data_IF_428381853829
#
_entry.id   IF_428381853829
#
_cell.length_a   1.000
_cell.length_b   1.000
_cell.length_c   1.000
_cell.angle_alpha   90.00
_cell.angle_beta   90.00
_cell.angle_gamma   90.00
#
_symmetry.space_group_name_H-M   'P 1'
#
loop_
_entity.id
_entity.type
_entity.pdbx_description
1 polymer ?
#
# COMPACT_ATOMS: atom_id res chain seq x y z
N UNK A 1 16.40 -4.59 -15.31
CA UNK A 1 15.48 -3.90 -14.68
C UNK A 1 16.20 -2.77 -14.01
N UNK A 2 15.04 -1.97 -14.10
CA UNK A 2 14.95 -0.12 -13.45
C UNK A 2 14.22 -0.37 -12.89
N UNK A 3 14.14 0.19 -11.25
CA UNK A 3 13.81 -0.12 -9.91
C UNK A 3 13.74 1.34 -9.31
N UNK A 4 12.51 2.04 -8.79
CA UNK A 4 12.69 3.33 -7.89
C UNK A 4 12.24 2.39 -6.78
N UNK A 5 12.12 3.52 -5.58
CA UNK A 5 11.53 3.34 -4.37
C UNK A 5 10.30 3.59 -3.87
N UNK A 6 9.88 3.04 -2.94
CA UNK A 6 8.66 2.99 -2.81
C UNK A 6 7.82 2.49 -1.28
N UNK A 7 6.95 2.28 -0.75
CA UNK A 7 6.90 2.23 0.54
C UNK A 7 5.31 1.34 0.86
N UNK A 8 5.61 0.32 1.86
CA UNK A 8 4.48 -0.53 1.65
C UNK A 8 4.02 -0.83 3.24
N UNK A 9 2.80 -0.82 3.19
CA UNK A 9 2.23 -1.15 4.47
C UNK A 9 1.75 -3.13 4.59
N UNK A 10 2.16 -3.49 5.62
CA UNK A 10 2.63 -4.60 6.18
C UNK A 10 2.09 -4.81 7.49
N UNK A 11 1.13 -6.47 7.66
CA UNK A 11 1.59 -6.73 8.62
C UNK A 11 2.28 -7.22 9.16
N UNK A 12 2.70 -6.98 10.70
CA UNK A 12 3.98 -7.93 11.14
C UNK A 12 3.82 -8.69 12.52
N UNK A 13 4.62 -10.15 12.45
CA UNK A 13 4.47 -10.72 13.93
C UNK A 13 5.05 -10.15 14.63
N UNK A 14 4.75 -11.04 15.78
CA UNK A 14 5.72 -10.88 17.04
C UNK A 14 7.37 -11.34 16.77
N UNK A 15 7.25 -12.37 16.00
CA UNK A 15 8.75 -12.56 15.44
C UNK A 15 9.31 -11.36 14.38
N UNK A 16 9.38 -10.37 13.82
CA UNK A 16 9.32 -9.81 12.70
C UNK A 16 8.77 -9.96 11.69
N UNK A 17 8.07 -10.90 11.35
CA UNK A 17 7.59 -11.71 9.83
C UNK A 17 6.80 -10.73 9.39
N UNK A 18 6.78 -10.52 7.93
CA UNK A 18 6.22 -9.57 7.34
C UNK A 18 4.95 -10.45 6.18
N UNK A 19 3.68 -9.67 6.54
CA UNK A 19 2.52 -10.28 5.91
C UNK A 19 1.81 -8.85 4.77
N UNK A 20 1.43 -9.85 3.53
CA UNK A 20 0.76 -8.84 2.98
C UNK A 20 -0.91 -8.20 4.14
N UNK A 21 -1.40 -7.46 4.03
CA UNK A 21 -2.28 -7.23 4.73
C UNK A 21 -3.90 -7.40 4.46
N UNK A 22 -3.72 -7.93 2.62
CA UNK A 22 -5.56 -8.50 2.64
C UNK A 22 -5.64 -9.56 1.93
N UNK A 23 -4.62 -10.13 0.72
CA UNK A 23 -4.79 -11.11 -0.07
C UNK A 23 -3.55 -11.78 0.93
N UNK A 24 -3.24 -13.12 -0.11
CA UNK A 24 -2.43 -13.98 0.72
C UNK A 24 -1.39 -14.05 1.99
N UNK A 25 -2.44 -13.89 2.79
CA UNK A 25 -2.08 -13.20 4.55
C UNK A 25 -1.74 -13.86 5.27
N UNK A 26 -1.35 -15.18 4.56
CA UNK A 26 -0.67 -16.16 5.28
C UNK A 26 0.79 -16.40 4.81
N UNK A 27 0.96 -15.95 3.78
CA UNK A 27 2.39 -16.26 2.58
C UNK A 27 3.41 -14.87 3.54
N UNK A 28 4.53 -15.16 4.43
CA UNK A 28 5.53 -14.49 4.87
C UNK A 28 6.31 -13.55 3.44
N UNK A 29 6.22 -12.19 3.75
CA UNK A 29 7.39 -11.68 2.44
C UNK A 29 8.55 -11.70 2.93
N UNK A 30 9.80 -12.20 2.44
CA UNK A 30 11.14 -11.90 3.11
C UNK A 30 11.88 -10.40 2.60
N UNK A 31 12.71 -10.33 3.87
CA UNK A 31 13.26 -9.02 3.22
C UNK A 31 14.62 -9.42 2.78
N UNK A 32 15.08 -8.44 2.06
CA UNK A 32 15.95 -8.31 0.76
C UNK A 32 16.10 -9.30 -0.52
N UNK A 33 14.90 -10.25 -0.62
CA UNK A 33 14.33 -10.56 -2.23
C UNK A 33 13.30 -10.27 -2.94
N UNK A 34 13.38 -11.00 -3.91
CA UNK A 34 12.66 -9.91 -4.74
C UNK A 34 10.93 -10.89 -5.01
N UNK A 35 10.41 -10.53 -4.71
CA UNK A 35 8.53 -11.14 -4.70
C UNK A 35 7.83 -10.26 -6.01
N UNK A 36 7.46 -11.44 -6.45
CA UNK A 36 6.64 -11.46 -7.93
C UNK A 36 5.17 -11.39 -7.23
N UNK A 37 4.51 -10.71 -8.34
CA UNK A 37 2.91 -10.37 -8.12
C UNK A 37 2.50 -11.56 -8.44
N UNK A 38 1.61 -12.22 -7.51
CA UNK A 38 0.02 -13.61 -7.88
C UNK A 38 -0.94 -13.23 -8.12
N UNK A 39 -1.98 -13.74 -8.54
CA UNK A 39 -2.92 -13.06 -9.01
C UNK A 39 -3.78 -14.14 -7.88
N UNK A 40 -4.62 -13.34 -7.09
CA UNK A 40 -5.44 -13.75 -6.51
C UNK A 40 -6.78 -13.48 -5.95
N UNK A 41 -7.34 -14.44 -6.25
CA UNK A 41 -9.05 -14.19 -6.19
C UNK A 41 -9.67 -14.37 -5.04
N UNK A 42 -10.72 -13.30 -4.74
CA UNK A 42 -11.29 -13.03 -3.31
C UNK A 42 -12.64 -12.38 -3.73
N UNK A 43 -13.79 -13.06 -2.92
CA UNK A 43 -15.04 -12.68 -3.42
C UNK A 43 -15.37 -11.49 -2.78
N UNK A 44 -14.47 -10.55 -1.74
CA UNK A 44 -14.47 -9.38 -0.86
C UNK A 44 -14.28 -8.22 -1.25
N UNK A 45 -13.37 -8.46 -2.43
CA UNK A 45 -12.29 -7.53 -3.14
C UNK A 45 -12.25 -7.67 -5.02
N UNK A 46 -12.39 -6.69 -5.75
CA UNK A 46 -12.16 -6.86 -6.93
C UNK A 46 -10.88 -6.70 -7.42
N UNK A 47 -10.68 -8.03 -8.19
CA UNK A 47 -9.38 -7.88 -8.75
C UNK A 47 -8.71 -6.93 -9.38
N UNK A 48 -7.31 -6.71 -8.68
CA UNK A 48 -6.51 -5.40 -8.94
C UNK A 48 -4.67 -5.92 -9.47
N UNK A 49 -4.45 -7.28 -10.03
CA UNK A 49 -3.26 -7.98 -10.19
C UNK A 49 -2.13 -6.83 -9.84
N UNK A 50 -1.48 -7.07 -9.44
CA UNK A 50 -0.05 -6.83 -9.28
C UNK A 50 0.32 -6.61 -7.64
N UNK A 51 1.32 -5.60 -7.40
CA UNK A 51 1.69 -5.58 -5.64
C UNK A 51 1.16 -3.74 -5.91
N UNK A 52 1.32 -3.83 -4.69
CA UNK A 52 0.47 -2.15 -4.43
C UNK A 52 1.46 -1.46 -3.48
N UNK A 53 2.25 -0.76 -3.98
CA UNK A 53 3.03 0.14 -2.83
C UNK A 53 2.69 2.05 -2.71
N UNK A 54 3.34 2.86 -2.07
CA UNK A 54 3.12 4.61 -2.24
C UNK A 54 4.52 4.83 -2.41
N UNK A 55 3.71 5.98 -2.70
CA UNK A 55 5.12 7.11 -3.22
C UNK A 55 6.09 7.49 -1.83
N UNK A 56 5.08 7.44 -0.88
CA UNK A 56 4.89 8.02 0.59
C UNK A 56 4.14 6.86 1.72
N UNK A 57 5.15 6.97 2.76
CA UNK A 57 4.09 5.68 3.80
C UNK A 57 3.03 6.35 4.59
N UNK A 58 2.23 6.58 3.68
CA UNK A 58 1.07 6.70 3.95
C UNK A 58 -0.67 6.36 3.28
N UNK A 59 -1.72 5.91 4.33
CA UNK A 59 -2.70 5.50 3.88
C UNK A 59 -3.80 5.46 4.87
N UNK A 60 -3.83 7.44 5.24
CA UNK A 60 -4.91 7.21 6.32
C UNK A 60 -5.87 6.01 6.36
N UNK A 61 -6.80 5.89 5.25
CA UNK A 61 -7.61 5.14 5.20
C UNK A 61 -7.65 3.90 5.73
N UNK A 62 -5.96 3.16 6.08
CA UNK A 62 -5.93 1.86 6.66
C UNK A 62 -5.45 1.76 7.88
N UNK A 63 -5.40 3.33 8.44
CA UNK A 63 -5.30 3.32 9.66
C UNK A 63 -6.41 3.30 10.97
N UNK A 64 -7.01 2.76 10.69
CA UNK A 64 -8.84 2.83 11.49
C UNK A 64 -8.62 1.72 12.69
N UNK A 65 -7.71 0.90 13.14
CA UNK A 65 -7.50 0.07 13.94
C UNK A 65 -7.28 0.61 15.09
N UNK A 66 -6.56 1.82 14.88
CA UNK A 66 -6.07 2.74 16.51
C UNK A 66 -4.23 2.17 16.51
N UNK A 67 -3.56 2.60 17.56
CA UNK A 67 -2.18 2.14 17.48
C UNK A 67 -2.34 0.99 19.04
N UNK A 68 -1.30 0.31 18.87
CA UNK A 68 -0.78 -0.91 19.96
C UNK A 68 -0.20 0.08 21.39
N UNK A 69 -0.04 1.71 20.83
CA UNK A 69 0.54 2.05 22.57
C UNK A 69 1.97 1.89 22.40
N UNK A 70 2.60 1.53 21.56
CA UNK A 70 4.10 1.99 21.22
C UNK A 70 4.26 2.91 19.96
N UNK A 71 3.19 3.34 19.42
CA UNK A 71 2.86 4.15 18.08
C UNK A 71 2.41 3.79 16.49
N UNK A 72 2.34 1.90 16.69
CA UNK A 72 1.74 1.20 15.64
C UNK A 72 0.90 0.91 15.69
N UNK A 73 0.44 0.81 14.24
CA UNK A 73 -1.06 0.23 14.32
C UNK A 73 -1.10 -1.13 14.19
N UNK A 74 -2.22 -1.73 15.10
CA UNK A 74 -2.67 -2.55 15.57
C UNK A 74 -3.41 -3.48 14.67
N UNK A 75 -2.32 -4.68 14.25
CA UNK A 75 -2.44 -5.85 13.34
C UNK A 75 -4.07 -6.65 13.41
N UNK A 76 -3.94 -7.35 12.75
CA UNK A 76 -5.26 -8.17 12.22
C UNK A 76 -5.42 -9.14 13.57
N UNK A 77 -4.09 -9.37 14.22
CA UNK A 77 -4.04 -10.59 15.11
C UNK A 77 -3.83 -10.02 16.06
N UNK A 78 -4.19 -11.07 17.58
CA UNK A 78 -3.31 -10.44 18.73
C UNK A 78 -1.83 -10.09 18.80
N UNK A 79 -1.41 -9.10 19.17
CA UNK A 79 -0.07 -9.01 19.31
C UNK A 79 0.51 -8.90 17.90
N UNK A 80 -0.21 -8.15 16.99
CA UNK A 80 0.66 -7.95 16.02
C UNK A 80 0.31 -6.76 15.41
N UNK A 81 1.42 -5.86 14.71
CA UNK A 81 1.34 -4.58 14.30
C UNK A 81 1.33 -4.22 12.51
N UNK A 82 0.77 -3.11 12.35
CA UNK A 82 0.95 -2.52 10.77
C UNK A 82 2.05 -2.04 10.87
N UNK A 83 2.51 -2.04 9.96
CA UNK A 83 4.43 -1.39 9.60
C UNK A 83 4.57 -1.04 8.32
N UNK A 84 5.24 -0.10 8.04
CA UNK A 84 6.03 0.14 6.93
C UNK A 84 7.17 -0.17 6.37
N UNK A 85 7.24 -0.38 5.45
CA UNK A 85 8.66 -1.08 5.09
C UNK A 85 8.91 0.23 3.58
N UNK A 86 9.91 0.55 3.37
CA UNK A 86 10.77 0.59 2.26
C UNK A 86 11.08 -0.02 1.86
N UNK A 87 10.40 -0.20 0.34
CA UNK A 87 10.64 -0.94 -0.80
C UNK A 87 11.27 -0.60 -1.88
N UNK A 88 11.91 -1.48 -2.92
CA UNK A 88 12.32 -1.32 -4.25
C UNK A 88 11.04 -1.92 -5.18
N UNK A 89 10.74 -1.14 -6.03
CA UNK A 89 9.97 -1.92 -7.37
C UNK A 89 10.21 -1.61 -8.77
N UNK A 90 10.00 -2.48 -9.61
CA UNK A 90 10.56 -2.88 -10.84
C UNK A 90 9.67 -1.88 -11.74
N UNK A 91 10.53 -0.38 -12.18
CA UNK A 91 9.38 0.26 -13.10
C UNK A 91 10.44 0.42 -14.25
N UNK A 92 10.72 -0.60 -14.99
CA UNK A 92 11.33 -0.95 -16.87
C UNK A 92 10.42 -0.43 -17.45
N UNK A 93 9.08 -0.92 -17.58
CA UNK A 93 8.37 -1.05 -18.45
C UNK A 93 6.70 0.36 -17.25
N UNK A 94 6.64 1.22 -18.34
CA UNK A 94 5.74 2.53 -17.65
C UNK A 94 4.21 1.95 -18.82
N UNK A 95 3.55 1.38 -17.72
CA UNK A 95 1.81 1.17 -18.53
C UNK A 95 1.44 2.33 -18.03
N UNK A 96 1.44 3.57 -17.63
CA UNK A 96 0.54 4.48 -17.50
C UNK A 96 -0.33 5.01 -18.48
N UNK A 97 0.24 5.07 -19.92
CA UNK A 97 -0.08 5.68 -21.33
C UNK A 97 -1.45 4.18 -21.44
N UNK A 98 -1.29 2.95 -21.57
CA UNK A 98 -2.27 2.04 -21.36
C UNK A 98 -3.60 2.05 -20.24
N UNK A 99 -2.97 2.22 -19.15
CA UNK A 99 -4.13 2.38 -18.27
C UNK A 99 -4.35 3.70 -18.36
N UNK A 100 -4.53 4.61 -18.62
CA UNK A 100 -5.24 6.17 -18.89
C UNK A 100 -6.13 5.80 -20.35
N UNK A 101 -6.26 4.97 -21.15
CA UNK A 101 -7.19 4.47 -22.36
C UNK A 101 -8.35 3.52 -21.64
N UNK A 102 -8.09 3.49 -20.60
CA UNK A 102 -9.10 2.03 -20.15
C UNK A 102 -10.31 3.21 -19.48
N UNK A 103 -11.45 3.03 -20.40
CA UNK A 103 -12.25 3.63 -20.17
C UNK A 103 -13.19 3.29 -18.89
N UNK A 104 -13.24 3.84 -18.04
CA UNK A 104 -14.08 3.94 -15.77
C UNK A 104 -12.94 2.93 -15.29
N UNK A 105 -11.90 2.59 -15.65
CA UNK A 105 -10.87 1.79 -15.03
C UNK A 105 -9.10 2.30 -14.81
N UNK A 106 -9.37 2.61 -13.35
CA UNK A 106 -7.57 3.03 -13.13
C UNK A 106 -6.72 2.08 -12.97
N UNK A 107 -6.41 0.84 -13.29
CA UNK A 107 -6.27 -1.17 -13.22
C UNK A 107 -6.68 -1.21 -14.00
N UNK A 108 -5.61 -2.43 -14.71
CA UNK A 108 -5.67 -3.31 -15.51
C UNK A 108 -6.31 -4.48 -14.93
N UNK A 109 -6.67 -5.58 -15.43
CA UNK A 109 -7.07 -6.95 -15.31
C UNK A 109 -5.76 -8.10 -15.63
N UNK A 110 -4.62 -7.48 -15.45
CA UNK A 110 -3.27 -8.24 -15.82
C UNK A 110 -2.02 -7.72 -14.76
N UNK A 111 -1.71 -8.44 -14.22
CA UNK A 111 -0.19 -7.86 -13.88
C UNK A 111 0.54 -6.98 -15.08
N UNK A 112 1.05 -5.92 -14.08
CA UNK A 112 2.04 -5.07 -15.27
C UNK A 112 3.64 -5.86 -15.57
N UNK A 113 3.71 -6.74 -16.38
CA UNK A 113 4.65 -7.54 -16.41
C UNK A 113 5.93 -6.77 -17.03
N UNK A 114 7.09 -6.39 -15.94
CA UNK A 114 8.34 -5.69 -15.81
C UNK A 114 8.24 -4.74 -15.92
N UNK A 115 7.09 -4.21 -15.07
CA UNK A 115 6.94 -2.30 -14.82
C UNK A 115 5.52 -2.27 -14.11
N UNK A 116 5.28 -1.17 -14.21
CA UNK A 116 4.39 -0.17 -12.97
C UNK A 116 3.55 0.51 -13.74
N UNK A 117 2.51 0.93 -13.08
CA UNK A 117 1.71 2.36 -13.05
C UNK A 117 1.12 3.12 -11.92
N UNK A 118 0.67 4.45 -11.94
CA UNK A 118 -0.53 4.87 -11.22
C UNK A 118 -1.66 4.16 -10.60
N UNK A 119 -1.89 3.84 -9.51
CA UNK A 119 -3.29 3.34 -9.35
C UNK A 119 -4.26 3.97 -9.16
N UNK A 120 -4.00 4.74 -8.38
CA UNK A 120 -4.49 6.08 -7.59
C UNK A 120 -3.73 7.14 -7.16
N UNK A 121 -4.32 8.55 -7.43
CA UNK A 121 -3.74 9.41 -6.04
C UNK A 121 -4.99 10.17 -5.15
N UNK A 122 -4.06 10.48 -3.91
CA UNK A 122 -5.00 11.25 -2.96
C UNK A 122 -4.04 12.06 -2.26
N UNK A 123 -4.17 13.32 -2.96
CA UNK A 123 -3.59 14.36 -2.49
C UNK A 123 -2.29 13.86 -3.32
N UNK A 124 -0.69 13.83 -1.83
CA UNK A 124 0.40 13.77 -2.26
C UNK A 124 0.85 11.93 -1.87
N UNK A 125 -0.38 11.38 -1.24
CA UNK A 125 -0.43 9.66 -1.78
C UNK A 125 -0.80 9.34 -2.24
N UNK A 126 -0.01 8.99 -3.26
CA UNK A 126 -0.03 8.22 -4.55
C UNK A 126 0.13 6.84 -4.52
N UNK A 127 -0.90 5.93 -5.46
CA UNK A 127 -0.36 4.42 -5.21
C UNK A 127 0.08 4.01 -6.33
N UNK A 128 0.86 3.01 -6.86
CA UNK A 128 1.32 2.34 -7.67
C UNK A 128 0.77 0.87 -7.58
N UNK A 129 0.54 0.35 -8.89
CA UNK A 129 1.08 -1.42 -9.11
C UNK A 129 2.37 -1.35 -9.69
N UNK A 130 2.59 -2.77 -9.65
CA UNK A 130 3.99 -3.05 -9.82
C UNK A 130 3.59 -4.79 -9.91
N UNK A 131 4.61 -5.46 -10.72
CA UNK A 131 4.85 -6.75 -10.51
C UNK A 131 5.95 -7.77 -9.70
N UNK A 132 6.72 -6.54 -9.17
CA UNK A 132 7.81 -6.68 -8.41
C UNK A 132 8.08 -5.99 -7.52
N UNK A 133 8.07 -6.40 -5.90
CA UNK A 133 9.25 -5.57 -5.33
C UNK A 133 9.92 -6.49 -4.32
N UNK A 134 11.33 -5.90 -3.94
CA UNK A 134 12.06 -6.13 -3.14
C UNK A 134 11.98 -5.38 -1.45
N UNK A 135 11.50 -6.06 -0.75
CA UNK A 135 11.54 -4.98 0.77
C UNK A 135 12.98 -4.79 1.32
N UNK A 136 13.43 -3.61 1.56
CA UNK A 136 14.97 -2.87 1.67
C UNK A 136 14.72 -3.22 3.57
N UNK A 137 13.57 -2.49 4.21
CA UNK A 137 13.72 -2.52 5.44
C UNK A 137 12.51 -1.82 6.41
N UNK A 138 12.07 -1.99 7.53
CA UNK A 138 10.65 -1.33 8.44
C UNK A 138 11.46 -0.17 8.92
N UNK A 139 10.39 0.60 8.69
CA UNK A 139 10.57 1.67 9.61
C UNK A 139 9.34 2.06 10.66
N UNK A 140 10.37 2.32 11.99
CA UNK A 140 9.59 3.01 12.82
C UNK A 140 8.18 3.91 12.67
N UNK A 141 7.53 4.52 13.71
CA UNK A 141 7.06 5.86 13.44
C UNK A 141 7.47 7.27 13.72
N UNK A 142 8.04 7.14 14.34
CA UNK A 142 8.97 7.87 14.13
C UNK A 142 9.90 8.44 13.35
N UNK A 143 10.61 8.05 12.77
CA UNK A 143 11.10 7.93 11.02
C UNK A 143 10.38 7.92 10.26
N UNK A 144 9.23 6.95 10.16
CA UNK A 144 8.00 7.35 9.03
C UNK A 144 7.47 9.01 9.30
N UNK A 145 7.02 9.65 10.41
CA UNK A 145 6.49 11.01 10.69
C UNK A 145 7.85 12.20 10.04
N UNK A 146 8.97 11.73 9.78
CA UNK A 146 10.58 12.77 9.38
C UNK A 146 10.19 12.49 7.76
N UNK A 147 9.64 11.28 7.02
CA UNK A 147 9.82 11.04 5.91
C UNK A 147 8.31 12.09 5.91
N UNK A 148 6.96 11.79 6.36
CA UNK A 148 5.90 12.45 5.91
C UNK A 148 6.05 13.91 5.84
N UNK A 149 6.68 14.21 6.94
CA UNK A 149 7.01 15.84 7.33
C UNK A 149 7.82 16.48 5.82
N UNK A 150 9.07 15.91 5.74
CA UNK A 150 9.92 16.00 4.69
C UNK A 150 9.55 16.44 3.58
N UNK A 151 8.51 15.22 2.94
CA UNK A 151 7.60 15.68 1.63
C UNK A 151 6.44 16.26 1.91
N UNK A 152 6.44 17.09 2.84
CA UNK A 152 4.89 17.79 3.29
C UNK A 152 3.62 17.49 3.12
N UNK A 153 3.22 16.20 3.67
CA UNK A 153 2.15 15.19 4.08
C UNK A 153 1.93 15.51 5.77
N UNK A 154 0.35 15.93 5.66
CA UNK A 154 -0.29 15.79 6.90
C UNK A 154 -1.31 15.10 6.70
N UNK A 155 -1.09 13.76 7.54
CA UNK A 155 -2.29 12.51 7.39
C UNK A 155 -3.39 13.10 8.05
N UNK A 156 -3.43 14.27 9.14
CA UNK A 156 -5.10 14.62 9.39
C UNK A 156 -5.20 15.45 8.58
N UNK A 157 -4.99 16.06 7.85
CA UNK A 157 -5.48 16.99 6.52
C UNK A 157 -6.17 16.05 5.46
N UNK A 158 -5.45 15.17 5.30
CA UNK A 158 -6.05 14.47 4.23
C UNK A 158 -6.75 13.33 4.87
N UNK A 159 -6.66 12.90 6.16
CA UNK A 159 -7.79 12.11 6.60
C UNK A 159 -9.64 12.51 6.48
N UNK A 160 -9.37 13.68 6.89
CA UNK A 160 -10.36 14.86 7.26
C UNK A 160 -11.29 14.59 6.14
N UNK A 161 -11.14 14.66 4.91
CA UNK A 161 -11.93 14.89 3.26
C UNK A 161 -12.40 13.40 3.23
N UNK A 162 -11.95 12.38 3.46
CA UNK A 162 -11.64 11.13 3.39
C UNK A 162 -13.03 10.22 3.84
N UNK A 163 -12.99 10.82 5.66
CA UNK A 163 -13.69 10.38 6.18
C UNK A 163 -15.42 11.08 6.14
N UNK A 164 -15.21 12.57 5.65
CA UNK A 164 -16.55 13.31 5.16
C UNK A 164 -17.22 12.59 4.33
N UNK A 165 -16.22 11.96 3.02
CA UNK A 165 -16.67 11.10 1.99
C UNK A 165 -17.48 9.67 2.54
N UNK A 166 -16.65 9.18 3.23
CA UNK A 166 -17.31 7.70 3.63
C UNK A 166 -18.46 8.57 4.43
N UNK A 167 -18.88 9.49 5.24
CA UNK A 167 -19.77 9.76 5.75
C UNK A 167 -21.36 10.33 5.29
N UNK A 168 -20.85 10.56 4.17
CA UNK A 168 -21.97 10.51 2.70
C UNK A 168 -22.27 9.89 2.34
N UNK A 169 -21.53 8.78 1.74
CA UNK A 169 -21.63 7.74 1.22
C UNK A 169 -22.46 6.26 2.08
N UNK A 170 -22.81 6.90 3.60
CA UNK A 170 -23.34 5.89 4.65
C UNK A 170 -24.99 6.38 4.78
N UNK A 171 -24.66 8.06 4.87
CA UNK A 171 -26.21 8.40 4.54
C UNK A 171 -27.05 7.87 3.23
N UNK A 172 -26.40 8.15 2.13
CA UNK A 172 -26.91 7.90 0.95
C UNK A 172 -27.63 6.58 0.73
N UNK A 173 -26.65 5.49 1.35
CA UNK A 173 -27.17 4.53 1.59
C UNK A 173 -27.97 3.41 2.48
N UNK A 174 -28.33 3.97 3.40
CA UNK A 174 -28.95 4.24 4.58
C UNK A 174 -30.70 4.34 4.05
#
# INVERSE_FOLDING_TARGET
MKVKRGWKLFEQDTNGNLYPLFLDKNTIYPIGEWISAEIHYSDKFAPRPGLHCGIIPAAPWLMSYGTDGNGYYKGRRKGWSRVWAEVEYDCTIDYNEDVSKLKKKCFTDKIPENGWYFFKEYGKATWIITDKIKILRVVNEQERQEILNAAGYDEKQEWIPYKLSLEKRMKVGA
#
